data_IF_209223310183
#
_entry.id   IF_209223310183
#
_cell.length_a   1.000
_cell.length_b   1.000
_cell.length_c   1.000
_cell.angle_alpha   90.00
_cell.angle_beta   90.00
_cell.angle_gamma   90.00
#
_symmetry.space_group_name_H-M   'P 1'
#
loop_
_entity.id
_entity.type
_entity.pdbx_description
1 polymer ?
#
# COMPACT_ATOMS: atom_id res chain seq x y z
N UNK A 1 10.02 4.55 15.13
CA UNK A 1 9.53 5.44 14.37
C UNK A 1 9.00 6.60 14.49
N UNK A 2 9.35 7.37 14.70
CA UNK A 2 7.98 8.88 14.66
C UNK A 2 7.96 9.26 12.96
N UNK A 3 6.90 8.78 12.72
CA UNK A 3 6.38 8.47 11.14
C UNK A 3 5.06 9.01 11.02
N UNK A 4 5.15 9.18 9.65
CA UNK A 4 3.85 9.09 8.74
C UNK A 4 3.42 7.92 8.26
N UNK A 5 2.26 7.89 8.07
CA UNK A 5 1.84 6.46 6.88
C UNK A 5 0.30 6.47 6.42
N UNK A 6 -0.09 5.64 5.48
CA UNK A 6 -1.02 5.44 4.98
C UNK A 6 -1.17 3.70 4.33
N UNK A 7 -2.13 3.48 4.10
CA UNK A 7 -2.84 1.99 3.87
C UNK A 7 -3.27 2.06 2.19
N UNK A 8 -2.57 1.07 1.57
CA UNK A 8 -3.27 0.65 0.29
C UNK A 8 -3.43 -0.83 0.12
N UNK A 9 -4.37 -1.08 -0.69
CA UNK A 9 -4.90 -2.71 -1.45
C UNK A 9 -4.41 -2.82 -2.65
N UNK A 10 -3.57 -4.01 -3.19
CA UNK A 10 -2.76 -4.04 -4.44
C UNK A 10 -3.24 -5.45 -4.84
N UNK A 11 -3.84 -5.44 -6.22
CA UNK A 11 -4.55 -6.23 -6.78
C UNK A 11 -3.42 -7.43 -7.39
N UNK A 12 -2.50 -7.82 -6.82
CA UNK A 12 -1.43 -8.24 -6.94
C UNK A 12 -0.41 -8.29 -6.13
N UNK A 13 0.05 -9.67 -6.04
CA UNK A 13 1.15 -10.32 -4.55
C UNK A 13 2.32 -9.82 -5.42
N UNK A 14 3.23 -9.31 -4.64
CA UNK A 14 4.86 -9.33 -4.85
C UNK A 14 5.93 -9.77 -4.47
N UNK A 15 6.88 -10.34 -4.85
CA UNK A 15 8.31 -10.82 -3.77
C UNK A 15 8.60 -9.15 -3.56
N UNK A 16 9.36 -9.91 -2.28
CA UNK A 16 9.73 -8.25 -1.44
C UNK A 16 11.03 -7.88 -2.33
N UNK A 17 11.73 -8.55 -2.77
CA UNK A 17 12.34 -7.65 -3.83
C UNK A 17 12.32 -7.07 -4.58
N UNK A 18 11.27 -7.40 -5.48
CA UNK A 18 10.17 -6.67 -6.47
C UNK A 18 9.64 -5.54 -5.90
N UNK A 19 8.98 -5.71 -4.83
CA UNK A 19 8.65 -4.86 -4.23
C UNK A 19 9.47 -3.46 -3.79
N UNK A 20 10.92 -3.80 -3.50
CA UNK A 20 11.73 -3.16 -2.74
C UNK A 20 12.02 -1.99 -3.89
N UNK A 21 12.57 -2.98 -5.01
CA UNK A 21 12.35 -2.03 -6.29
C UNK A 21 11.51 -1.23 -6.92
N UNK A 22 10.33 -0.94 -6.85
CA UNK A 22 9.00 -0.34 -7.16
C UNK A 22 9.40 0.89 -5.81
N UNK A 23 8.93 0.56 -4.62
CA UNK A 23 9.56 1.44 -3.88
C UNK A 23 10.56 2.49 -3.68
N UNK A 24 11.94 1.27 -4.06
CA UNK A 24 12.93 2.69 -4.34
C UNK A 24 12.72 4.07 -5.47
N UNK A 25 12.35 3.42 -6.57
CA UNK A 25 11.77 4.40 -7.50
C UNK A 25 11.18 5.34 -7.61
N UNK A 26 9.71 4.87 -6.29
CA UNK A 26 8.93 5.76 -5.94
C UNK A 26 9.02 6.56 -5.36
N UNK A 27 9.76 6.85 -4.01
CA UNK A 27 10.37 7.09 -2.82
C UNK A 27 11.73 7.88 -3.64
N UNK A 28 12.73 7.63 -4.35
CA UNK A 28 13.81 7.72 -4.96
C UNK A 28 14.88 7.62 -3.86
N UNK A 29 14.66 6.32 -3.11
CA UNK A 29 15.67 5.88 -1.85
C UNK A 29 16.60 4.69 -2.49
N UNK A 30 17.42 4.67 -1.84
CA UNK A 30 18.39 3.22 -2.10
C UNK A 30 17.03 2.42 -1.06
N UNK A 31 17.61 0.93 -1.83
CA UNK A 31 16.85 -0.25 -1.38
C UNK A 31 17.35 -0.48 0.07
N UNK A 32 17.95 -0.23 0.30
CA UNK A 32 18.70 -0.21 1.73
C UNK A 32 17.99 0.21 2.85
N UNK A 33 17.04 1.59 2.87
CA UNK A 33 16.58 2.32 3.47
C UNK A 33 14.98 1.65 3.42
N UNK A 34 15.01 0.28 2.60
CA UNK A 34 13.40 -0.29 2.86
C UNK A 34 13.39 -1.15 3.49
N UNK A 35 12.30 -1.48 4.07
CA UNK A 35 12.00 -3.05 4.74
C UNK A 35 10.96 -3.51 4.59
N UNK A 36 10.61 -4.77 4.01
CA UNK A 36 9.31 -5.50 3.78
C UNK A 36 8.78 -6.22 4.79
N UNK A 37 7.66 -5.99 5.77
CA UNK A 37 7.68 -7.01 7.07
C UNK A 37 6.06 -8.05 6.28
N UNK A 38 6.27 -9.50 6.61
CA UNK A 38 5.17 -10.16 6.01
C UNK A 38 4.57 -10.58 7.56
N UNK A 39 5.12 -10.67 8.73
CA UNK A 39 4.54 -10.41 10.05
C UNK A 39 5.07 -9.68 11.41
N UNK A 40 4.75 -9.58 12.45
CA UNK A 40 4.89 -9.08 13.54
C UNK A 40 6.37 -9.11 13.92
N UNK A 41 6.61 -10.45 13.61
CA UNK A 41 7.65 -11.31 14.44
C UNK A 41 8.98 -10.62 13.54
N UNK A 42 8.98 -10.61 12.40
CA UNK A 42 9.78 -10.15 11.49
C UNK A 42 10.37 -8.53 12.04
N UNK A 43 9.51 -8.01 13.11
CA UNK A 43 9.96 -6.58 13.54
C UNK A 43 10.42 -6.82 14.90
N UNK A 44 10.76 -7.83 15.59
CA UNK A 44 11.47 -8.28 16.55
C UNK A 44 12.71 -8.32 16.31
N UNK A 45 13.27 -8.22 15.30
CA UNK A 45 14.51 -8.59 15.69
C UNK A 45 15.48 -6.69 16.11
N UNK A 46 16.63 -7.28 16.58
CA UNK A 46 17.16 -5.96 16.96
C UNK A 46 17.81 -4.50 16.27
N UNK A 47 16.56 -3.81 16.44
CA UNK A 47 17.01 -1.90 16.23
C UNK A 47 18.19 -1.37 15.95
N UNK A 48 19.15 -2.24 15.66
CA UNK A 48 20.20 -1.53 14.62
C UNK A 48 19.78 -1.23 13.20
N UNK A 49 19.38 -2.30 12.45
CA UNK A 49 18.77 -2.09 11.13
C UNK A 49 17.41 -0.75 11.17
N UNK A 50 16.79 -1.14 12.07
CA UNK A 50 15.70 0.09 11.94
C UNK A 50 15.95 1.57 12.26
N UNK A 51 17.21 2.03 12.66
CA UNK A 51 17.52 3.33 12.35
C UNK A 51 18.08 3.91 10.61
N UNK A 52 18.31 2.64 10.16
CA UNK A 52 18.42 3.27 8.26
C UNK A 52 17.10 2.92 7.85
N UNK A 53 15.97 2.51 8.47
CA UNK A 53 14.55 1.90 7.64
C UNK A 53 14.16 3.59 7.96
N UNK A 54 13.53 4.18 6.48
CA UNK A 54 12.84 4.72 6.12
C UNK A 54 11.30 4.82 5.81
N UNK A 55 11.85 3.67 4.80
CA UNK A 55 10.05 3.21 4.73
C UNK A 55 10.01 1.41 5.31
N UNK A 56 9.07 1.22 6.15
CA UNK A 56 8.64 0.02 6.82
C UNK A 56 7.24 -0.22 6.12
N UNK A 57 6.58 -1.27 5.22
CA UNK A 57 6.03 -1.77 4.32
C UNK A 57 5.03 -3.17 5.00
N UNK A 58 4.35 -2.96 5.61
CA UNK A 58 3.84 -4.01 6.07
C UNK A 58 2.48 -5.04 5.43
N UNK A 59 2.93 -6.23 5.06
CA UNK A 59 2.27 -6.46 3.99
C UNK A 59 0.81 -7.96 4.22
N UNK A 60 -0.22 -7.77 4.09
CA UNK A 60 -1.28 -8.87 4.51
C UNK A 60 -1.71 -9.42 3.49
N UNK A 61 -1.91 -10.64 3.27
CA UNK A 61 -2.84 -10.92 2.45
C UNK A 61 -4.09 -10.89 2.11
N UNK A 62 -4.75 -10.49 1.43
CA UNK A 62 -6.67 -10.33 1.31
C UNK A 62 -7.12 -11.30 0.42
N UNK A 63 -8.71 -10.94 -0.08
CA UNK A 63 -9.05 -11.87 -0.99
C UNK A 63 -10.35 -10.98 -1.81
N UNK A 64 -10.90 -11.93 -2.75
CA UNK A 64 -11.38 -11.13 -3.45
C UNK A 64 -11.01 -10.56 -4.80
N UNK A 65 -10.82 -9.50 -5.16
CA UNK A 65 -10.57 -8.51 -6.27
C UNK A 65 -9.10 -8.65 -6.47
N UNK A 66 -8.74 -8.31 -5.05
CA UNK A 66 -7.66 -8.06 -4.43
C UNK A 66 -6.72 -8.93 -3.90
N UNK A 67 -5.27 -8.75 -3.63
CA UNK A 67 -4.75 -9.55 -3.03
C UNK A 67 -3.48 -9.34 -1.83
N UNK A 68 -2.92 -7.96 -1.35
CA UNK A 68 -2.39 -7.68 -0.70
C UNK A 68 -2.94 -6.32 -0.17
N UNK A 69 -3.38 -5.99 1.33
CA UNK A 69 -2.93 -4.69 1.69
C UNK A 69 -1.74 -4.44 2.43
N UNK A 70 -1.32 -3.31 2.32
CA UNK A 70 -0.11 -2.68 2.66
C UNK A 70 -0.31 -1.46 3.41
N UNK A 71 0.47 -1.59 5.07
CA UNK A 71 0.20 -0.32 5.60
C UNK A 71 1.68 0.30 5.46
N UNK A 72 1.41 1.16 5.69
CA UNK A 72 3.32 2.00 5.00
C UNK A 72 3.59 2.63 6.41
N UNK A 73 4.97 2.33 7.11
CA UNK A 73 5.29 3.27 8.13
C UNK A 73 6.20 3.94 7.79
N UNK A 74 6.25 5.34 7.22
CA UNK A 74 7.26 5.89 6.62
C UNK A 74 7.85 7.21 7.51
N UNK A 75 9.21 7.43 7.41
CA UNK A 75 10.23 8.23 8.65
C UNK A 75 9.45 9.61 8.10
N UNK A 76 9.50 10.72 8.82
CA UNK A 76 8.83 12.07 8.58
C UNK A 76 10.01 12.86 7.89
N UNK A 77 11.39 12.55 7.57
CA UNK A 77 12.53 13.21 7.30
C UNK A 77 11.93 12.54 5.43
N UNK A 78 10.99 11.59 5.17
CA UNK A 78 10.73 11.59 3.69
C UNK A 78 9.67 12.28 3.32
N UNK A 79 10.06 13.28 2.67
CA UNK A 79 8.61 13.67 1.97
C UNK A 79 8.47 13.01 0.64
N UNK A 80 6.75 12.87 0.72
CA UNK A 80 5.72 12.16 -0.10
C UNK A 80 4.50 13.35 -0.30
N UNK A 81 4.19 12.85 -1.17
CA UNK A 81 2.02 12.72 -1.24
C UNK A 81 1.68 11.40 -1.45
N UNK A 82 0.44 11.26 -0.91
CA UNK A 82 -0.05 9.58 -0.86
C UNK A 82 -0.78 9.38 -2.15
N UNK A 83 -1.13 10.43 -2.92
CA UNK A 83 -2.03 10.23 -4.27
C UNK A 83 -0.75 9.83 -5.43
N UNK A 84 0.28 10.79 -5.00
CA UNK A 84 1.19 10.49 -6.31
C UNK A 84 2.52 8.96 -6.09
N UNK A 85 2.53 8.67 -4.69
CA UNK A 85 3.46 7.73 -4.71
C UNK A 85 2.00 6.24 -5.38
N UNK A 86 0.53 6.11 -4.87
CA UNK A 86 0.21 5.39 -4.93
C UNK A 86 -0.06 4.98 -7.18
N UNK A 87 0.05 6.53 -7.30
CA UNK A 87 0.12 6.13 -8.84
C UNK A 87 1.16 5.72 -9.72
N UNK A 88 2.51 6.21 -9.20
CA UNK A 88 3.73 5.42 -9.13
C UNK A 88 3.61 4.11 -9.19
N UNK A 89 3.24 4.05 -7.32
CA UNK A 89 2.94 2.48 -7.65
C UNK A 89 1.98 1.46 -8.32
N UNK A 90 1.31 1.93 -8.86
CA UNK A 90 0.12 1.78 -10.21
C UNK A 90 0.95 1.19 -11.71
N UNK A 91 1.43 2.38 -11.42
CA UNK A 91 2.30 2.80 -12.82
C UNK A 91 3.77 1.46 -12.87
N UNK A 92 4.73 1.51 -11.72
CA UNK A 92 5.57 0.65 -12.04
C UNK A 92 5.45 -0.56 -11.74
N UNK A 93 4.62 -0.97 -10.35
CA UNK A 93 4.18 -2.52 -10.47
C UNK A 93 2.94 -2.93 -11.70
N UNK A 94 3.00 -2.03 -12.58
CA UNK A 94 1.81 -2.74 -13.12
C UNK A 94 0.15 -3.31 -12.75
N UNK A 95 0.06 -2.17 -11.73
CA UNK A 95 -1.11 -3.13 -10.65
C UNK A 95 -2.39 -1.97 -10.23
N UNK A 96 -3.08 -3.01 -10.02
CA UNK A 96 -4.65 -1.89 -9.63
C UNK A 96 -4.49 -1.32 -8.26
N UNK A 97 -4.74 0.10 -7.70
CA UNK A 97 -4.50 0.22 -6.61
C UNK A 97 -5.70 1.00 -5.54
N UNK A 98 -5.99 0.50 -4.30
CA UNK A 98 -7.12 1.02 -3.65
C UNK A 98 -6.63 2.09 -2.57
N UNK A 99 -6.93 3.11 -2.27
CA UNK A 99 -7.11 3.97 -1.54
C UNK A 99 -8.10 4.37 -0.73
N UNK A 100 -8.22 4.32 0.76
CA UNK A 100 -9.53 4.79 1.35
C UNK A 100 -10.02 6.37 0.88
N UNK A 101 -11.01 6.60 0.60
CA UNK A 101 -11.61 7.89 0.20
C UNK A 101 -12.09 8.80 1.50
N UNK A 102 -10.98 9.59 1.93
CA UNK A 102 -10.83 10.08 3.06
C UNK A 102 -12.15 11.61 3.26
N UNK A 103 -12.01 11.75 2.11
CA UNK A 103 -13.61 12.80 1.94
C UNK A 103 -15.07 12.42 1.99
N UNK A 104 -14.27 10.65 2.26
CA UNK A 104 -15.98 10.03 2.55
C UNK A 104 -16.32 10.12 3.97
N UNK A 105 -17.73 9.45 4.26
CA UNK A 105 -18.35 9.10 5.49
C UNK A 105 -18.62 7.81 5.80
N UNK A 106 -17.78 7.15 4.24
CA UNK A 106 -18.34 6.02 4.52
C UNK A 106 -17.05 4.78 4.11
N UNK A 107 -16.39 4.04 5.26
CA UNK A 107 -14.80 3.72 5.12
C UNK A 107 -14.88 2.41 3.67
N UNK A 108 -16.31 2.25 3.09
CA UNK A 108 -16.02 1.23 1.75
C UNK A 108 -16.04 2.05 0.36
N UNK A 109 -16.25 3.70 0.91
CA UNK A 109 -16.04 4.01 -0.58
C UNK A 109 -14.08 4.29 -0.48
N UNK A 110 -13.94 3.65 -2.00
CA UNK A 110 -12.20 3.53 -1.99
C UNK A 110 -11.77 4.49 -3.75
N UNK A 111 -10.67 4.82 -3.92
CA UNK A 111 -10.38 5.50 -4.92
C UNK A 111 -9.54 4.44 -5.61
N UNK A 112 -9.88 3.79 -6.91
CA UNK A 112 -9.14 2.90 -7.45
C UNK A 112 -8.32 3.38 -8.48
N UNK A 113 -7.51 3.18 -8.76
CA UNK A 113 -5.76 4.02 -9.53
C UNK A 113 -5.84 2.48 -10.23
N UNK A 114 -5.88 2.65 -11.58
CA UNK A 114 -5.00 2.16 -12.57
C UNK A 114 -3.68 2.10 -13.45
N UNK A 115 -3.22 0.97 -13.68
CA UNK A 115 -1.96 0.90 -14.22
C UNK A 115 -1.38 2.40 -15.45
N UNK A 116 -2.32 2.30 -15.99
CA UNK A 116 -2.60 4.11 -17.06
C UNK A 116 -2.67 5.31 -16.82
N UNK A 117 -3.02 5.46 -15.65
CA UNK A 117 -2.90 6.48 -14.37
C UNK A 117 -4.51 7.01 -14.61
N UNK A 118 -5.52 6.43 -14.86
CA UNK A 118 -6.79 6.63 -14.73
C UNK A 118 -7.08 6.04 -13.20
N UNK A 119 -8.08 7.13 -12.66
CA UNK A 119 -7.93 7.10 -11.14
C UNK A 119 -9.92 7.10 -11.54
N UNK A 120 -11.11 6.57 -10.64
CA UNK A 120 -12.05 6.55 -10.09
C UNK A 120 -12.46 6.30 -8.53
N UNK A 121 -13.70 6.93 -8.44
CA UNK A 121 -13.78 6.45 -7.51
C UNK A 121 -15.32 4.76 -7.01
N UNK A 122 -14.71 3.80 -6.40
CA UNK A 122 -15.06 2.85 -6.53
C UNK A 122 -16.07 2.65 -5.10
N UNK A 123 -17.22 1.72 -4.90
CA UNK A 123 -17.07 1.16 -3.79
C UNK A 123 -17.21 -0.56 -3.58
N UNK A 124 -16.47 -0.43 -2.32
CA UNK A 124 -16.58 -2.11 -1.76
C UNK A 124 -17.44 -2.58 -1.26
N UNK A 125 -17.26 -4.03 -1.32
CA UNK A 125 -18.79 -4.61 -0.86
C UNK A 125 -18.15 -5.05 0.90
N UNK A 126 -19.06 -4.25 1.71
CA UNK A 126 -18.94 -4.10 3.25
C UNK A 126 -19.05 -5.43 4.15
N UNK A 127 -19.85 -5.86 3.77
CA UNK A 127 -19.77 -7.40 4.62
C UNK A 127 -18.90 -8.56 3.73
N UNK A 128 -18.20 -8.62 2.93
CA UNK A 128 -16.81 -9.12 2.20
C UNK A 128 -15.33 -8.25 2.75
N UNK A 129 -15.52 -6.99 3.03
CA UNK A 129 -14.28 -5.88 3.92
C UNK A 129 -14.79 -6.70 5.11
N UNK A 130 -15.47 -7.27 6.06
CA UNK A 130 -15.48 -7.84 7.41
C UNK A 130 -14.91 -9.55 7.53
N UNK A 131 -14.66 -9.83 6.14
CA UNK A 131 -14.03 -11.15 6.20
C UNK A 131 -12.44 -11.19 5.51
N UNK A 132 -11.81 -9.76 5.44
CA UNK A 132 -10.68 -9.46 4.49
C UNK A 132 -10.87 -9.73 2.60
N UNK A 133 -11.75 -9.44 2.21
CA UNK A 133 -12.15 -10.01 1.11
C UNK A 133 -12.72 -7.89 0.22
N UNK A 134 -11.99 -7.75 -0.76
CA UNK A 134 -12.42 -6.61 -1.16
C UNK A 134 -12.84 -7.01 -2.64
N UNK A 135 -13.69 -6.66 -2.78
CA UNK A 135 -14.98 -6.91 -3.94
C UNK A 135 -15.44 -5.63 -4.36
N UNK A 136 -15.27 -4.92 -6.03
CA UNK A 136 -15.67 -3.55 -6.28
C UNK A 136 -16.74 -4.34 -6.81
N UNK A 137 -18.03 -3.32 -5.95
CA UNK A 137 -19.45 -3.27 -7.01
C UNK A 137 -19.50 -2.35 -7.77
N UNK A 138 -20.22 -3.38 -8.42
CA UNK A 138 -20.27 -2.14 -9.60
C UNK A 138 -22.06 -1.33 -9.74
N UNK A 139 -21.82 -0.11 -9.39
CA UNK A 139 -23.06 0.48 -9.18
C UNK A 139 -23.51 0.60 -10.67
N UNK A 140 -24.95 0.05 -10.69
CA UNK A 140 -25.49 0.58 -12.31
C UNK A 140 -26.00 1.52 -12.56
#
# INVERSE_FOLDING_TARGET
>A
MKGTGFDIVIDKEFSSAYFIAILSAVFALDKNYIFIAHSIEELAVPTDMFRTVKILAIVHKVYGSFCSAIQFSIDGDVKYNVEDVIIKISKYGNVKCLLPDESSRCDIDMILFLPDGTKRNVYVNSEAMDRNEYIIENYK
#
